data_IF_287748140458
#
_entry.id   IF_287748140458
#
_cell.length_a   1.000
_cell.length_b   1.000
_cell.length_c   1.000
_cell.angle_alpha   90.00
_cell.angle_beta   90.00
_cell.angle_gamma   90.00
#
_symmetry.space_group_name_H-M   'P 1'
#
loop_
_entity.id
_entity.type
_entity.pdbx_description
1 polymer ?
#
# COMPACT_ATOMS: atom_id res chain seq x y z
N UNK A 1 29.86 -24.58 12.83
CA UNK A 1 29.03 -23.04 12.28
C UNK A 1 28.01 -23.85 11.16
N UNK A 2 26.45 -23.54 11.61
CA UNK A 2 26.06 -23.18 12.73
C UNK A 2 24.78 -23.54 13.20
N UNK A 3 24.16 -25.19 13.83
CA UNK A 3 22.77 -25.61 13.55
C UNK A 3 21.73 -24.60 14.33
N UNK A 4 21.13 -23.87 12.87
CA UNK A 4 19.32 -23.14 14.10
C UNK A 4 18.70 -24.83 14.21
N UNK A 5 18.91 -24.70 15.49
CA UNK A 5 18.28 -26.18 16.04
C UNK A 5 16.71 -25.26 16.93
N UNK A 6 15.59 -25.21 16.01
CA UNK A 6 14.49 -25.19 16.40
C UNK A 6 14.04 -25.73 17.27
N UNK A 7 13.70 -26.39 17.81
CA UNK A 7 13.39 -27.11 19.11
C UNK A 7 11.49 -27.15 18.77
N UNK A 8 11.13 -27.66 18.55
CA UNK A 8 9.66 -27.94 17.98
C UNK A 8 9.28 -29.78 17.47
N UNK A 9 9.36 -30.65 17.97
CA UNK A 9 8.85 -31.99 17.10
C UNK A 9 7.37 -32.43 17.20
N UNK A 10 6.97 -31.35 16.24
CA UNK A 10 5.58 -32.14 15.27
C UNK A 10 5.73 -31.81 13.96
N UNK A 11 5.60 -33.04 13.29
CA UNK A 11 4.89 -32.37 11.85
C UNK A 11 4.08 -31.16 11.89
N UNK A 12 3.83 -29.88 11.68
CA UNK A 12 3.00 -29.40 11.37
C UNK A 12 2.70 -29.49 9.54
N UNK A 13 1.95 -29.67 9.33
CA UNK A 13 1.50 -29.75 7.73
C UNK A 13 1.66 -28.37 7.30
N UNK A 14 2.45 -28.31 5.73
CA UNK A 14 2.39 -27.03 4.87
C UNK A 14 1.26 -26.14 5.22
N UNK A 15 0.24 -26.66 5.01
CA UNK A 15 -1.24 -25.51 5.13
C UNK A 15 -1.51 -24.74 6.44
N UNK A 16 -0.78 -25.87 7.39
CA UNK A 16 -1.13 -25.14 8.86
C UNK A 16 0.13 -24.44 9.58
N UNK A 17 1.57 -24.59 8.84
CA UNK A 17 2.52 -23.74 8.63
C UNK A 17 1.90 -22.31 7.82
N UNK A 18 2.00 -22.38 6.62
CA UNK A 18 1.28 -21.48 5.98
C UNK A 18 0.13 -20.67 6.58
N UNK A 19 -0.78 -21.09 7.02
CA UNK A 19 -1.76 -20.39 8.03
C UNK A 19 -1.50 -19.99 9.17
N UNK A 20 -0.30 -20.03 9.93
CA UNK A 20 0.05 -19.93 11.28
C UNK A 20 1.14 -18.36 10.41
N UNK A 21 1.73 -18.62 9.39
CA UNK A 21 2.71 -17.35 8.51
C UNK A 21 1.47 -16.41 8.53
N UNK A 22 0.18 -16.54 7.58
CA UNK A 22 -0.29 -15.74 7.28
C UNK A 22 -1.15 -15.39 8.26
N UNK A 23 -1.25 -15.73 9.45
CA UNK A 23 -2.09 -14.92 10.88
C UNK A 23 -0.90 -13.60 11.65
N UNK A 24 0.40 -14.51 11.17
CA UNK A 24 1.50 -13.65 11.52
C UNK A 24 2.05 -12.35 11.11
N UNK A 25 1.81 -12.32 9.70
CA UNK A 25 2.29 -11.64 8.43
C UNK A 25 0.93 -10.84 8.10
N UNK A 26 -0.08 -11.34 8.08
CA UNK A 26 -1.23 -10.13 7.99
C UNK A 26 -2.02 -9.72 9.59
N UNK A 27 -1.02 -9.90 10.77
CA UNK A 27 -1.71 -9.48 11.66
C UNK A 27 -2.95 -9.77 12.23
N UNK A 28 -3.40 -9.16 13.78
CA UNK A 28 -4.81 -9.42 13.96
C UNK A 28 -5.32 -8.41 12.94
N UNK A 29 -6.83 -8.69 12.70
CA UNK A 29 -7.51 -7.87 11.95
C UNK A 29 -7.87 -6.35 12.62
N UNK A 30 -7.70 -6.53 14.28
CA UNK A 30 -7.99 -5.65 14.92
C UNK A 30 -6.76 -4.07 15.05
N UNK A 31 -5.56 -4.85 14.73
CA UNK A 31 -4.44 -3.86 14.62
C UNK A 31 -4.56 -3.52 12.85
N UNK A 32 -5.18 -4.26 12.13
CA UNK A 32 -5.06 -4.05 10.59
C UNK A 32 -6.12 -2.92 10.15
N UNK A 33 -7.41 -2.94 10.62
CA UNK A 33 -8.38 -1.59 11.24
C UNK A 33 -7.76 -0.63 12.37
N UNK A 34 -6.97 -0.47 12.77
CA UNK A 34 -6.23 -0.01 13.98
C UNK A 34 -5.28 1.33 12.88
N UNK A 35 -4.50 0.20 12.19
CA UNK A 35 -4.01 1.34 11.41
C UNK A 35 -4.74 2.27 10.54
N UNK A 36 -5.98 1.63 9.62
CA UNK A 36 -6.79 2.61 9.07
C UNK A 36 -7.27 3.71 9.44
N UNK A 37 -7.54 3.65 10.64
CA UNK A 37 -8.19 4.44 11.56
C UNK A 37 -6.90 5.62 11.58
N UNK A 38 -5.94 5.57 11.52
CA UNK A 38 -4.34 6.26 11.41
C UNK A 38 -4.52 7.20 10.43
N UNK A 39 -5.00 6.90 9.15
CA UNK A 39 -4.92 7.75 7.98
C UNK A 39 -5.08 9.14 7.58
N UNK A 40 -6.38 9.27 8.61
CA UNK A 40 -6.74 10.87 8.66
C UNK A 40 -4.96 11.86 9.38
N UNK A 41 -4.67 11.05 10.63
CA UNK A 41 -3.43 11.83 10.92
C UNK A 41 -2.40 11.84 10.25
N UNK A 42 -2.22 10.60 9.62
CA UNK A 42 -1.22 10.31 8.36
C UNK A 42 -1.09 11.38 7.28
N UNK A 43 -2.63 11.50 6.68
CA UNK A 43 -3.34 12.80 5.91
C UNK A 43 -2.55 14.16 6.46
N UNK A 44 -2.56 14.31 7.70
CA UNK A 44 -2.57 15.91 8.43
C UNK A 44 -1.19 15.83 7.98
N UNK A 45 -0.30 14.64 9.06
CA UNK A 45 1.11 14.70 8.57
C UNK A 45 1.96 14.87 7.37
N UNK A 46 1.40 14.37 6.43
CA UNK A 46 1.69 14.55 5.27
C UNK A 46 1.69 15.89 4.47
N UNK A 47 0.98 16.58 4.80
CA UNK A 47 0.38 17.74 4.68
C UNK A 47 1.03 19.06 4.88
N UNK A 48 1.38 18.85 6.25
CA UNK A 48 2.49 19.29 7.30
C UNK A 48 3.77 19.39 6.60
N UNK A 49 4.15 18.36 6.56
CA UNK A 49 6.06 17.83 6.39
C UNK A 49 6.16 17.98 4.67
N UNK A 50 5.27 18.25 3.22
CA UNK A 50 5.36 17.80 2.16
C UNK A 50 4.50 19.13 1.84
N UNK A 51 4.75 20.47 1.54
CA UNK A 51 4.23 21.72 0.98
C UNK A 51 3.73 21.35 -0.34
N UNK A 52 2.14 20.98 -0.64
CA UNK A 52 1.94 20.99 -2.15
C UNK A 52 1.44 19.80 -2.36
N UNK A 53 1.62 18.79 -1.62
CA UNK A 53 1.20 17.38 -1.72
C UNK A 53 0.04 17.03 -1.60
N UNK A 54 -0.52 16.50 -2.67
CA UNK A 54 -2.21 16.11 -3.20
C UNK A 54 -2.68 14.73 -2.22
N UNK A 55 -2.96 15.04 -1.24
CA UNK A 55 -3.61 13.78 -0.54
C UNK A 55 -5.05 13.43 -0.47
N UNK A 56 -5.69 12.69 -1.10
CA UNK A 56 -7.33 12.45 -1.38
C UNK A 56 -7.47 11.07 -0.52
N UNK A 57 -8.32 11.21 0.73
CA UNK A 57 -8.48 10.07 1.47
C UNK A 57 -10.10 10.35 1.56
N UNK A 58 -10.70 8.99 1.11
CA UNK A 58 -12.26 8.93 1.05
C UNK A 58 -12.51 7.89 1.99
N UNK A 59 -13.61 7.70 2.56
CA UNK A 59 -14.54 7.46 3.72
C UNK A 59 -15.95 7.14 2.95
N UNK A 60 -16.12 5.86 3.71
CA UNK A 60 -17.81 5.18 3.06
C UNK A 60 -18.64 6.05 3.77
N UNK A 61 -19.83 5.53 3.80
CA UNK A 61 -21.05 6.41 4.62
C UNK A 61 -20.92 5.55 6.16
N UNK A 62 -20.18 4.86 6.32
CA UNK A 62 -19.90 4.47 7.64
C UNK A 62 -18.39 4.91 8.60
N UNK A 63 -18.00 5.72 8.17
CA UNK A 63 -16.59 6.26 7.93
C UNK A 63 -15.63 5.14 7.99
N UNK A 64 -15.71 4.29 7.21
CA UNK A 64 -14.88 3.57 7.04
C UNK A 64 -13.95 4.35 5.69
N UNK A 65 -12.73 3.62 5.76
CA UNK A 65 -11.43 3.61 4.63
C UNK A 65 -11.95 3.12 3.76
N UNK A 66 -12.22 3.93 2.67
CA UNK A 66 -12.44 3.04 0.88
C UNK A 66 -10.65 3.61 0.35
N UNK A 67 -10.65 4.51 0.06
CA UNK A 67 -9.25 4.81 -0.75
C UNK A 67 -8.43 5.94 -0.68
N UNK A 68 -7.26 6.13 -0.50
CA UNK A 68 -6.37 6.90 -0.19
C UNK A 68 -5.51 6.93 -1.98
N UNK A 69 -5.18 8.19 -2.13
CA UNK A 69 -4.19 8.89 -3.20
C UNK A 69 -3.27 9.92 -2.76
N UNK A 70 -2.36 9.59 -3.25
CA UNK A 70 -1.17 10.70 -2.64
C UNK A 70 -0.41 11.14 -3.85
N UNK A 71 -0.22 11.74 -4.07
CA UNK A 71 0.88 12.69 -5.00
C UNK A 71 1.90 13.84 -4.41
N UNK A 72 3.04 13.56 -4.69
CA UNK A 72 3.68 14.05 -4.26
C UNK A 72 3.68 15.61 -4.79
N UNK A 73 4.16 17.12 -4.53
CA UNK A 73 4.00 17.81 -5.72
C UNK A 73 5.45 18.16 -6.18
N UNK A 74 6.63 17.78 -5.98
CA UNK A 74 7.39 17.45 -6.69
C UNK A 74 7.65 16.47 -7.89
N UNK A 75 6.54 15.90 -8.21
CA UNK A 75 5.86 14.65 -9.08
C UNK A 75 5.65 15.28 -10.02
N UNK A 76 5.17 16.66 -10.43
CA UNK A 76 4.33 17.11 -11.15
C UNK A 76 5.97 18.05 -12.44
N UNK A 77 6.63 18.71 -11.16
CA UNK A 77 7.85 19.16 -12.34
C UNK A 77 8.76 17.74 -13.07
N UNK A 78 9.11 16.34 -11.78
CA UNK A 78 9.75 15.35 -12.22
C UNK A 78 8.57 15.34 -13.72
N UNK A 79 7.15 14.61 -13.63
CA UNK A 79 6.63 14.34 -14.83
C UNK A 79 6.97 15.32 -15.89
N UNK A 80 7.04 16.61 -15.86
CA UNK A 80 7.19 17.50 -16.89
C UNK A 80 8.28 17.72 -17.71
N UNK A 81 9.31 17.17 -16.80
CA UNK A 81 10.86 17.01 -17.31
C UNK A 81 11.34 15.35 -17.54
N UNK A 82 9.80 14.66 -17.54
CA UNK A 82 10.15 13.09 -17.88
C UNK A 82 9.85 12.85 -19.45
N UNK A 83 9.63 11.48 -19.82
CA UNK A 83 9.33 10.91 -20.93
C UNK A 83 7.39 10.88 -21.06
N UNK A 84 6.48 11.17 -21.70
CA UNK A 84 5.30 11.38 -21.92
C UNK A 84 4.96 10.10 -21.57
N UNK A 85 5.23 9.23 -20.89
CA UNK A 85 4.71 7.80 -20.36
C UNK A 85 4.41 8.16 -18.66
N UNK A 86 3.60 7.07 -18.88
CA UNK A 86 3.54 6.67 -17.06
C UNK A 86 2.76 5.76 -17.11
N UNK A 87 3.30 4.79 -16.51
CA UNK A 87 3.03 3.62 -16.35
C UNK A 87 2.06 3.34 -14.90
N UNK A 88 1.24 2.18 -14.67
CA UNK A 88 0.74 2.36 -13.36
C UNK A 88 0.38 0.42 -13.10
N UNK A 89 1.02 0.05 -12.17
CA UNK A 89 1.11 -1.20 -11.91
C UNK A 89 0.18 -1.36 -10.20
N UNK A 90 -0.80 -2.36 -10.42
CA UNK A 90 -1.21 -2.87 -8.78
C UNK A 90 -1.12 -3.70 -8.22
N UNK A 91 -0.56 -4.08 -6.91
CA UNK A 91 -0.26 -5.42 -6.30
C UNK A 91 -1.54 -5.29 -5.01
N UNK A 92 -2.11 -6.84 -4.86
CA UNK A 92 -2.77 -7.25 -4.10
C UNK A 92 -2.33 -6.85 -2.63
N UNK A 93 -3.46 -6.57 -1.58
CA UNK A 93 -2.55 -6.34 -0.21
C UNK A 93 -3.36 -7.74 0.39
N UNK A 94 -2.25 -8.07 0.99
CA UNK A 94 -2.54 -9.30 1.82
C UNK A 94 -2.69 -9.00 2.98
N UNK A 95 -4.16 -8.54 3.21
CA UNK A 95 -5.14 -7.76 3.99
C UNK A 95 -5.94 -8.51 4.30
N UNK A 96 -7.41 -8.23 5.54
CA UNK A 96 -8.27 -9.20 5.39
C UNK A 96 -8.86 -8.28 4.28
N UNK A 97 -8.48 -7.07 3.96
CA UNK A 97 -9.32 -5.85 3.34
C UNK A 97 -8.61 -6.40 1.76
N UNK A 98 -9.31 -6.44 0.69
CA UNK A 98 -9.15 -6.41 0.05
C UNK A 98 -8.75 -5.32 -1.03
N UNK A 99 -7.44 -4.83 -1.03
CA UNK A 99 -7.21 -3.58 -1.32
C UNK A 99 -6.39 -4.10 -2.71
N UNK A 100 -5.97 -3.00 -3.36
CA UNK A 100 -4.67 -2.84 -4.32
C UNK A 100 -4.31 -1.46 -3.94
N UNK A 101 -2.65 -2.04 -4.18
CA UNK A 101 -1.68 -0.70 -3.90
C UNK A 101 -1.56 -0.50 -5.39
N UNK A 102 -1.78 0.45 -6.06
CA UNK A 102 -1.46 1.30 -7.36
C UNK A 102 -0.37 2.03 -7.21
N UNK A 103 0.95 2.14 -7.86
CA UNK A 103 2.05 2.57 -8.16
C UNK A 103 1.68 2.96 -8.97
N UNK A 104 1.66 4.96 -9.48
CA UNK A 104 2.04 5.09 -10.59
C UNK A 104 3.60 5.58 -10.89
N UNK A 105 4.17 5.48 -12.24
CA UNK A 105 5.85 5.36 -12.58
C UNK A 105 6.05 6.39 -13.76
N UNK A 106 7.04 7.37 -13.82
CA UNK A 106 7.39 8.19 -15.05
C UNK A 106 8.53 7.47 -15.86
N UNK A 107 9.09 7.91 -16.34
CA UNK A 107 10.59 7.51 -16.90
C UNK A 107 11.34 8.78 -17.19
N UNK A 108 12.37 9.44 -16.29
CA UNK A 108 12.97 10.27 -16.61
C UNK A 108 13.65 10.37 -18.20
N UNK A 109 14.00 11.50 -18.13
CA UNK A 109 15.11 11.86 -19.46
C UNK A 109 16.31 10.69 -19.70
N UNK A 110 16.52 10.23 -18.58
CA UNK A 110 18.08 9.44 -18.47
C UNK A 110 17.25 7.72 -18.41
N UNK A 111 16.42 7.52 -18.97
CA UNK A 111 15.34 6.32 -18.40
C UNK A 111 15.78 5.67 -17.21
N UNK A 112 15.45 6.55 -16.47
CA UNK A 112 15.51 5.82 -14.77
C UNK A 112 13.26 6.16 -14.29
N UNK A 113 13.43 4.89 -13.76
CA UNK A 113 11.89 4.66 -13.11
C UNK A 113 11.52 5.94 -11.73
N UNK A 114 10.37 7.25 -12.27
CA UNK A 114 10.49 7.58 -11.23
C UNK A 114 9.19 7.43 -10.53
N UNK A 115 9.07 7.43 -9.29
CA UNK A 115 7.31 7.49 -8.59
C UNK A 115 6.86 8.70 -8.76
N UNK A 116 5.26 8.68 -9.36
CA UNK A 116 4.95 9.66 -9.33
C UNK A 116 3.49 9.77 -8.41
N UNK A 117 3.12 8.84 -7.73
CA UNK A 117 2.02 8.50 -7.09
C UNK A 117 1.48 7.74 -6.73
N UNK A 118 1.15 7.07 -5.72
CA UNK A 118 0.30 6.13 -5.02
C UNK A 118 -1.26 6.03 -4.72
N UNK A 119 -1.53 5.10 -4.94
CA UNK A 119 -3.44 4.89 -3.89
C UNK A 119 -3.38 3.75 -3.76
N UNK A 120 -3.76 3.63 -2.70
CA UNK A 120 -4.76 2.23 -1.96
C UNK A 120 -5.99 2.50 -2.25
N UNK A 121 -7.01 2.02 -3.05
CA UNK A 121 -8.00 1.65 -3.16
C UNK A 121 -8.60 0.38 -3.11
N UNK A 122 -9.84 -0.05 -3.18
CA UNK A 122 -10.88 -1.35 -2.78
C UNK A 122 -10.76 -1.56 -4.32
N UNK A 123 -10.18 -3.18 -4.20
CA UNK A 123 -10.01 -4.09 -5.84
C UNK A 123 -11.48 -4.27 -6.52
N UNK A 124 -11.21 -4.47 -7.87
CA UNK A 124 -12.49 -4.31 -8.65
C UNK A 124 -13.13 -5.44 -8.57
N UNK A 125 -14.40 -4.36 -7.88
CA UNK A 125 -15.66 -5.63 -7.82
C UNK A 125 -16.26 -5.06 -8.66
N UNK A 126 -16.77 -6.43 -9.62
CA UNK A 126 -17.45 -6.60 -10.65
C UNK A 126 -19.37 -5.72 -10.56
N UNK A 127 -19.39 -5.60 -9.44
CA UNK A 127 -20.25 -4.81 -9.64
C UNK A 127 -20.28 -2.50 -9.95
N UNK A 128 -20.51 -2.85 -11.42
CA UNK A 128 -20.48 -1.97 -11.93
C UNK A 128 -21.95 -1.44 -12.58
#
# INVERSE_FOLDING_TARGET
MELLRVRFAEEILYGRAQQSLLRLLVGDIRAQRHSFQLLPSYKRLLEASAPGVHVDLVRDRHDRFQRIFVCPAESRATFQASRRLVAVDGTFLKARFILTLLVAVGIDANGHIVPLAWAVAESENADS
#
